data_IF_814159956811
#
_entry.id   IF_814159956811
#
_cell.length_a   1.000
_cell.length_b   1.000
_cell.length_c   1.000
_cell.angle_alpha   90.00
_cell.angle_beta   90.00
_cell.angle_gamma   90.00
#
_symmetry.space_group_name_H-M   'P 1'
#
loop_
_entity.id
_entity.type
_entity.pdbx_description
1 polymer ?
#
# COMPACT_ATOMS: atom_id res chain seq x y z
N UNK A 1 32.24 -2.63 -12.60
CA UNK A 1 31.17 -2.11 -13.00
C UNK A 1 30.05 -3.02 -12.20
N UNK A 2 29.30 -2.69 -11.14
CA UNK A 2 28.44 -3.18 -10.23
C UNK A 2 27.05 -3.83 -11.06
N UNK A 3 26.94 -5.20 -11.09
CA UNK A 3 26.10 -5.79 -12.22
C UNK A 3 24.46 -5.14 -11.55
N UNK A 4 23.23 -4.89 -12.17
CA UNK A 4 22.13 -4.49 -11.82
C UNK A 4 21.27 -6.01 -10.83
N UNK A 5 22.12 -7.37 -10.93
CA UNK A 5 21.86 -8.12 -9.98
C UNK A 5 22.51 -7.42 -9.09
N UNK A 6 23.53 -6.93 -8.08
CA UNK A 6 24.27 -6.92 -7.08
C UNK A 6 23.40 -5.90 -6.23
N UNK A 7 22.83 -4.84 -7.31
CA UNK A 7 21.91 -3.53 -6.58
C UNK A 7 20.66 -3.75 -5.68
N UNK A 8 20.27 -5.51 -6.24
CA UNK A 8 18.87 -5.88 -6.20
C UNK A 8 18.91 -6.75 -5.32
N UNK A 9 20.49 -7.95 -4.89
CA UNK A 9 20.71 -8.22 -3.89
C UNK A 9 21.28 -7.37 -2.62
N UNK A 10 21.58 -6.71 -3.13
CA UNK A 10 22.16 -5.63 -1.89
C UNK A 10 20.57 -4.98 -1.01
N UNK A 11 19.81 -4.67 -1.74
CA UNK A 11 18.35 -4.03 -1.27
C UNK A 11 17.80 -4.92 -0.64
N UNK A 12 17.88 -6.67 -1.62
CA UNK A 12 17.19 -7.39 -0.80
C UNK A 12 17.84 -7.97 1.18
N UNK A 13 18.99 -7.73 0.85
CA UNK A 13 19.96 -8.04 2.21
C UNK A 13 19.50 -7.11 3.43
N UNK A 14 19.30 -5.76 2.80
CA UNK A 14 18.88 -4.95 3.49
C UNK A 14 17.50 -4.83 3.94
N UNK A 15 16.74 -5.10 3.58
CA UNK A 15 15.35 -5.38 4.01
C UNK A 15 15.18 -6.72 4.56
N UNK A 16 16.00 -7.64 4.53
CA UNK A 16 15.89 -8.65 5.03
C UNK A 16 16.62 -8.58 6.72
N UNK A 17 17.33 -7.48 6.89
CA UNK A 17 17.98 -7.18 7.98
C UNK A 17 16.89 -6.02 9.09
N UNK A 18 16.32 -5.54 8.18
CA UNK A 18 15.38 -4.30 8.98
C UNK A 18 14.26 -5.53 9.34
N UNK A 19 13.80 -6.61 8.74
CA UNK A 19 12.55 -7.14 9.46
C UNK A 19 13.12 -8.06 10.73
N UNK A 20 14.50 -8.84 10.46
CA UNK A 20 15.20 -9.25 11.48
C UNK A 20 14.79 -8.98 12.97
N UNK A 21 15.21 -7.53 13.14
CA UNK A 21 14.87 -6.92 14.19
C UNK A 21 16.27 -7.11 14.87
N UNK A 22 17.28 -7.38 13.96
CA UNK A 22 18.89 -7.52 14.86
C UNK A 22 19.31 -6.14 14.69
N UNK A 23 19.98 -5.56 15.61
CA UNK A 23 20.70 -4.72 16.10
C UNK A 23 21.76 -4.67 14.84
N UNK A 24 22.16 -3.91 14.00
CA UNK A 24 23.28 -3.94 13.46
C UNK A 24 24.91 -3.66 14.39
N UNK A 25 25.35 -4.67 14.53
CA UNK A 25 26.29 -4.88 15.24
C UNK A 25 27.19 -3.17 14.47
N UNK A 26 27.98 -2.52 15.55
CA UNK A 26 28.65 -1.46 15.04
C UNK A 26 29.80 -2.02 14.72
N UNK A 27 30.13 -2.15 13.25
CA UNK A 27 31.49 -2.53 12.12
C UNK A 27 32.99 -1.70 12.97
N UNK A 28 33.34 -2.18 14.09
CA UNK A 28 34.83 -1.91 14.51
C UNK A 28 35.75 -1.41 13.39
N UNK A 29 36.09 -0.14 13.42
CA UNK A 29 36.07 0.69 12.26
C UNK A 29 37.51 0.63 12.50
N UNK A 30 38.49 -0.47 11.10
CA UNK A 30 40.06 -0.64 11.47
C UNK A 30 40.78 0.73 11.60
N UNK A 31 41.52 1.01 12.45
CA UNK A 31 42.28 2.42 12.68
C UNK A 31 43.50 2.58 11.56
N UNK A 32 43.27 3.30 10.14
CA UNK A 32 44.28 3.25 9.38
C UNK A 32 44.70 4.74 10.10
N UNK A 33 46.67 4.80 10.16
CA UNK A 33 47.49 5.02 11.16
C UNK A 33 48.51 6.38 9.91
N UNK A 34 47.90 7.68 10.63
CA UNK A 34 49.01 8.92 9.91
C UNK A 34 48.50 9.55 9.25
N UNK A 35 49.25 11.12 9.18
CA UNK A 35 50.15 11.65 10.27
C UNK A 35 49.60 12.94 10.73
N UNK A 36 49.66 13.63 11.42
CA UNK A 36 49.49 15.30 12.44
C UNK A 36 49.85 16.30 11.38
N UNK A 37 49.29 17.31 11.21
CA UNK A 37 50.14 18.81 11.38
C UNK A 37 48.55 19.46 12.32
N UNK A 38 48.95 20.22 13.66
CA UNK A 38 48.21 21.02 14.04
C UNK A 38 48.15 22.33 13.93
N UNK A 39 47.95 23.49 14.67
CA UNK A 39 46.90 23.17 15.54
C UNK A 39 46.69 25.23 15.65
N UNK A 40 45.01 25.44 16.58
CA UNK A 40 45.07 26.55 16.40
C UNK A 40 42.93 26.18 17.43
N UNK A 41 43.06 26.01 18.60
CA UNK A 41 42.63 27.00 19.58
C UNK A 41 41.38 27.43 19.23
N UNK A 42 40.33 27.60 19.78
CA UNK A 42 38.94 28.39 20.48
C UNK A 42 38.13 27.39 21.20
N UNK A 43 38.54 27.98 22.44
CA UNK A 43 37.56 27.61 23.82
C UNK A 43 36.28 28.35 24.40
N UNK A 44 35.65 27.74 25.23
CA UNK A 44 34.48 28.07 25.72
C UNK A 44 33.16 27.47 25.52
N UNK A 45 32.29 26.64 25.80
CA UNK A 45 32.14 26.52 26.99
C UNK A 45 30.94 26.62 27.32
N UNK A 46 29.44 25.67 27.86
CA UNK A 46 29.77 24.82 28.88
C UNK A 46 28.24 24.91 29.71
N UNK A 47 27.85 23.73 29.81
CA UNK A 47 26.77 23.05 31.04
C UNK A 47 25.58 23.83 31.04
N UNK A 48 24.25 22.63 31.28
CA UNK A 48 23.46 22.44 31.60
C UNK A 48 22.04 22.97 30.80
N UNK A 49 20.82 22.03 30.76
CA UNK A 49 20.57 21.16 32.32
C UNK A 49 19.24 20.60 31.44
N UNK A 50 19.30 19.63 31.91
CA UNK A 50 17.78 18.36 31.67
C UNK A 50 17.22 19.22 32.84
N UNK A 51 15.91 19.43 32.95
CA UNK A 51 14.88 18.40 33.84
C UNK A 51 13.63 17.24 33.36
N UNK A 52 13.67 16.30 33.62
CA UNK A 52 11.92 15.43 32.79
C UNK A 52 11.22 16.24 33.69
N UNK A 53 10.17 15.93 32.99
CA UNK A 53 8.63 16.20 33.34
C UNK A 53 7.62 15.68 33.08
N UNK A 54 7.36 14.62 33.38
CA UNK A 54 6.29 13.53 33.64
C UNK A 54 4.94 14.73 33.70
N UNK A 55 4.11 14.59 32.21
CA UNK A 55 2.93 15.01 32.14
C UNK A 55 1.95 14.37 31.61
N UNK A 56 1.11 13.64 32.45
CA UNK A 56 -0.03 12.71 31.94
C UNK A 56 -1.51 13.63 31.73
N UNK A 57 -1.62 14.00 29.97
CA UNK A 57 -2.76 14.72 29.61
C UNK A 57 -4.15 14.13 29.41
N UNK A 58 -5.18 13.94 30.57
CA UNK A 58 -5.73 12.82 30.43
C UNK A 58 -7.09 13.47 29.06
N UNK A 59 -7.30 13.48 28.27
CA UNK A 59 -8.53 13.96 27.68
C UNK A 59 -9.84 14.74 27.58
N UNK A 60 -9.73 15.53 26.91
CA UNK A 60 -10.95 16.04 26.53
C UNK A 60 -11.24 16.09 24.41
N UNK A 61 -12.23 15.06 24.87
CA UNK A 61 -12.50 14.40 23.46
C UNK A 61 -13.29 15.86 23.07
N UNK A 62 -12.95 16.85 21.97
CA UNK A 62 -13.86 17.49 21.01
C UNK A 62 -14.70 16.52 20.04
N UNK A 63 -15.80 16.86 20.58
CA UNK A 63 -17.16 16.62 19.94
C UNK A 63 -17.27 17.38 18.46
N UNK A 64 -17.14 16.25 17.35
CA UNK A 64 -17.70 16.89 15.82
C UNK A 64 -18.69 17.71 16.14
N UNK A 65 -18.65 19.33 15.61
CA UNK A 65 -19.82 20.13 15.36
C UNK A 65 -21.42 19.27 13.62
N UNK A 66 -22.43 19.31 14.59
CA UNK A 66 -23.13 18.86 13.67
C UNK A 66 -23.36 19.28 12.34
N UNK A 67 -23.15 18.30 11.22
CA UNK A 67 -23.16 18.89 9.72
C UNK A 67 -24.69 20.13 9.49
N UNK A 68 -24.37 21.33 9.47
CA UNK A 68 -25.63 22.20 9.22
C UNK A 68 -26.19 21.53 7.68
N UNK A 69 -27.03 21.16 7.36
CA UNK A 69 -27.78 20.79 6.26
C UNK A 69 -28.07 22.34 5.33
N UNK A 70 -27.52 22.29 4.71
CA UNK A 70 -27.95 23.15 3.81
C UNK A 70 -28.82 23.27 2.71
N UNK A 71 -30.16 24.06 2.73
CA UNK A 71 -31.76 23.65 1.98
C UNK A 71 -31.43 24.06 0.23
N UNK A 72 -31.92 22.93 -0.42
CA UNK A 72 -32.05 22.95 -1.55
C UNK A 72 -31.74 24.25 -2.29
N UNK A 73 -30.70 24.26 -3.41
CA UNK A 73 -31.59 25.26 -4.64
C UNK A 73 -32.09 24.41 -5.81
N UNK A 74 -33.09 24.67 -6.71
CA UNK A 74 -34.03 24.03 -7.36
C UNK A 74 -33.01 24.12 -8.86
N UNK A 75 -33.71 22.70 -9.10
CA UNK A 75 -33.20 22.32 -10.64
C UNK A 75 -33.70 23.84 -11.60
N UNK A 76 -32.96 24.09 -12.10
CA UNK A 76 -33.70 24.99 -13.63
C UNK A 76 -33.13 23.77 -14.49
N UNK A 77 -33.95 22.91 -15.76
CA UNK A 77 -34.00 22.36 -17.19
C UNK A 77 -35.59 23.07 -17.43
N UNK A 78 -35.71 22.48 -19.30
CA UNK A 78 -34.60 22.76 -19.94
C UNK A 78 -34.97 23.95 -20.77
N UNK A 79 -34.28 24.41 -22.00
CA UNK A 79 -34.79 25.02 -23.19
C UNK A 79 -34.04 25.50 -23.89
N UNK A 80 -33.74 25.25 -25.34
CA UNK A 80 -33.34 25.87 -26.70
C UNK A 80 -32.57 25.01 -27.67
N UNK A 81 -33.22 24.00 -28.25
CA UNK A 81 -32.83 23.89 -29.41
C UNK A 81 -32.20 24.80 -29.98
N UNK A 82 -30.90 24.81 -31.04
CA UNK A 82 -30.73 24.95 -32.14
C UNK A 82 -29.45 24.97 -32.48
N UNK A 83 -29.32 24.51 -33.83
CA UNK A 83 -28.63 24.31 -34.80
C UNK A 83 -27.26 24.25 -35.14
N UNK A 84 -26.57 23.10 -35.38
CA UNK A 84 -25.08 23.32 -36.51
C UNK A 84 -25.67 24.47 -37.49
N UNK A 85 -24.30 25.33 -37.81
CA UNK A 85 -23.76 25.32 -38.89
C UNK A 85 -22.15 25.04 -38.95
N UNK A 86 -22.01 23.89 -40.35
CA UNK A 86 -20.99 23.86 -41.55
C UNK A 86 -20.16 24.96 -41.15
N UNK A 87 -18.81 25.07 -41.49
CA UNK A 87 -18.08 25.44 -42.62
C UNK A 87 -17.59 26.99 -42.62
N UNK A 88 -16.34 26.85 -42.92
CA UNK A 88 -15.61 27.42 -43.62
C UNK A 88 -14.82 28.90 -43.16
N UNK A 89 -13.72 29.38 -43.52
CA UNK A 89 -12.63 30.70 -43.22
C UNK A 89 -11.80 30.70 -41.79
N UNK A 90 -10.74 29.66 -42.10
CA UNK A 90 -9.24 30.71 -41.64
C UNK A 90 -9.55 31.92 -42.23
N UNK A 91 -9.41 33.11 -40.82
CA UNK A 91 -8.96 34.06 -41.16
C UNK A 91 -7.47 34.24 -41.46
N UNK A 92 -6.95 34.60 -42.98
CA UNK A 92 -6.02 35.28 -43.47
C UNK A 92 -5.31 36.13 -42.67
N UNK A 93 -4.41 36.01 -41.84
CA UNK A 93 -2.98 36.72 -41.36
C UNK A 93 -3.35 37.85 -42.12
N UNK A 94 -3.22 39.04 -41.43
CA UNK A 94 -3.15 40.64 -41.92
C UNK A 94 -0.95 40.85 -41.78
N UNK A 95 -0.75 40.49 -43.56
CA UNK A 95 0.46 40.88 -43.54
C UNK A 95 1.18 42.17 -42.78
N UNK A 96 1.86 42.11 -42.36
CA UNK A 96 2.50 43.41 -41.44
C UNK A 96 3.13 44.41 -42.08
N UNK A 97 2.83 45.48 -42.10
CA UNK A 97 3.28 46.57 -43.05
C UNK A 97 5.08 46.57 -43.34
N UNK A 98 5.56 46.09 -43.95
CA UNK A 98 6.77 46.31 -44.57
C UNK A 98 6.99 47.69 -44.18
N UNK A 99 7.99 47.72 -43.55
CA UNK A 99 8.57 49.64 -43.76
C UNK A 99 9.12 49.99 -45.08
N UNK A 100 7.81 50.24 -46.02
CA UNK A 100 8.79 50.94 -47.08
C UNK A 100 9.86 52.42 -46.17
N UNK A 101 10.80 52.53 -46.46
CA UNK A 101 11.86 53.21 -46.09
C UNK A 101 11.06 54.22 -46.91
N UNK A 102 11.07 55.79 -46.62
CA UNK A 102 11.31 57.07 -47.78
C UNK A 102 12.09 57.04 -48.22
N UNK A 103 12.99 56.43 -49.25
CA UNK A 103 13.86 57.05 -49.70
C UNK A 103 13.65 58.77 -50.09
N UNK A 104 14.06 59.46 -49.45
CA UNK A 104 14.69 60.74 -49.56
C UNK A 104 15.32 61.37 -51.19
N UNK A 105 14.74 61.64 -52.04
CA UNK A 105 15.15 61.68 -53.29
C UNK A 105 16.44 62.70 -53.18
N UNK A 106 17.09 62.99 -53.27
CA UNK A 106 18.89 63.45 -53.21
C UNK A 106 17.98 64.88 -54.39
N UNK A 107 18.23 66.10 -53.59
CA UNK A 107 17.87 66.70 -54.71
C UNK A 107 19.21 67.25 -55.40
N UNK A 108 18.18 67.94 -57.17
CA UNK A 108 19.17 68.13 -58.03
C UNK A 108 20.38 69.07 -57.55
N UNK A 109 21.16 68.41 -57.67
CA UNK A 109 22.39 69.83 -58.22
C UNK A 109 22.05 70.83 -59.39
N UNK A 110 21.46 72.01 -58.36
CA UNK A 110 21.15 73.12 -59.55
C UNK A 110 21.88 74.07 -59.45
N UNK A 111 23.01 74.97 -60.70
CA UNK A 111 23.54 75.76 -60.54
C UNK A 111 23.77 77.07 -59.83
N UNK A 112 24.70 76.93 -59.82
CA UNK A 112 25.74 78.40 -59.33
C UNK A 112 24.73 79.85 -59.78
N UNK A 113 23.91 80.02 -59.04
CA UNK A 113 23.50 81.64 -58.81
C UNK A 113 24.26 82.11 -58.30
N UNK A 114 25.36 82.37 -58.21
CA UNK A 114 25.98 83.54 -57.56
C UNK A 114 25.46 84.35 -56.36
N UNK A 115 25.69 83.60 -55.55
CA UNK A 115 25.50 84.35 -53.99
C UNK A 115 26.67 84.65 -53.42
N UNK A 116 27.27 85.99 -53.69
CA UNK A 116 27.73 86.63 -53.11
C UNK A 116 28.64 86.32 -51.57
N UNK A 117 28.54 85.10 -51.12
CA UNK A 117 28.67 84.92 -50.20
C UNK A 117 29.93 86.06 -49.57
N UNK A 118 29.57 86.78 -49.16
CA UNK A 118 30.37 87.86 -48.05
C UNK A 118 30.88 86.77 -46.92
N UNK A 119 32.37 86.38 -47.28
CA UNK A 119 33.22 85.47 -46.21
C UNK A 119 33.73 86.46 -46.27
N UNK A 120 33.51 87.21 -45.35
CA UNK A 120 34.22 87.85 -43.97
C UNK A 120 35.05 86.73 -43.63
N UNK A 121 36.72 87.50 -43.63
CA UNK A 121 37.43 85.87 -43.65
C UNK A 121 37.90 86.92 -42.04
N UNK A 122 37.02 85.85 -41.26
CA UNK A 122 37.26 86.03 -39.60
C UNK A 122 38.78 85.88 -39.31
N UNK A 123 39.95 86.63 -39.27
CA UNK A 123 41.02 86.26 -38.22
C UNK A 123 40.71 86.65 -36.75
N UNK A 124 39.97 85.67 -36.07
CA UNK A 124 39.92 85.57 -35.01
C UNK A 124 40.60 84.94 -34.13
N UNK A 125 41.56 84.90 -33.40
CA UNK A 125 42.83 83.67 -32.59
C UNK A 125 41.31 83.74 -31.65
N UNK A 126 42.14 82.32 -30.89
CA UNK A 126 41.47 81.83 -29.88
C UNK A 126 42.16 82.34 -28.69
N UNK A 127 41.66 83.57 -27.99
CA UNK A 127 42.33 84.44 -27.31
C UNK A 127 41.98 85.87 -27.36
N UNK A 128 41.67 86.45 -28.48
CA UNK A 128 41.14 87.71 -28.87
C UNK A 128 39.59 87.78 -27.98
N UNK A 129 39.69 88.85 -26.81
CA UNK A 129 38.63 89.24 -26.21
C UNK A 129 38.50 90.26 -27.21
N UNK A 130 36.85 90.21 -27.30
CA UNK A 130 36.48 91.23 -28.30
C UNK A 130 35.97 92.46 -27.32
N UNK A 131 36.31 92.24 -25.77
CA UNK A 131 36.24 93.82 -24.81
C UNK A 131 37.30 94.09 -24.83
N UNK A 132 38.86 93.69 -25.55
CA UNK A 132 39.89 93.99 -25.53
C UNK A 132 40.61 95.15 -26.90
N UNK A 133 40.03 94.71 -27.50
CA UNK A 133 39.70 95.37 -29.04
C UNK A 133 38.52 95.99 -29.36
N UNK A 134 38.60 96.97 -29.69
CA UNK A 134 37.73 97.89 -30.14
C UNK A 134 37.28 97.61 -31.35
N UNK A 135 38.19 97.83 -32.11
CA UNK A 135 37.90 97.15 -33.42
C UNK A 135 37.28 96.23 -33.81
N UNK A 136 37.73 94.61 -33.39
CA UNK A 136 36.89 93.59 -33.24
C UNK A 136 35.30 93.92 -32.80
N UNK A 137 35.63 94.36 -31.27
CA UNK A 137 34.01 94.78 -30.93
C UNK A 137 33.21 95.59 -32.54
N UNK A 138 33.69 96.00 -33.34
CA UNK A 138 32.91 97.18 -33.77
C UNK A 138 33.03 96.36 -34.72
N UNK A 139 33.51 95.78 -35.08
CA UNK A 139 33.41 94.42 -36.68
C UNK A 139 31.94 93.36 -36.22
N UNK A 140 32.41 92.87 -34.88
CA UNK A 140 31.38 92.36 -34.39
C UNK A 140 30.20 92.96 -34.56
N UNK A 141 29.51 93.64 -33.65
CA UNK A 141 28.54 94.63 -33.81
C UNK A 141 28.00 94.72 -35.20
N UNK A 142 28.93 95.25 -36.37
CA UNK A 142 28.62 95.47 -37.71
C UNK A 142 27.86 93.93 -37.92
N UNK A 143 28.41 92.82 -38.12
CA UNK A 143 27.72 91.44 -38.37
C UNK A 143 26.75 91.09 -38.00
N UNK A 144 27.00 91.38 -36.32
CA UNK A 144 25.58 90.78 -35.31
C UNK A 144 24.65 91.33 -35.28
N UNK A 145 24.12 92.89 -35.16
CA UNK A 145 23.14 93.29 -35.41
C UNK A 145 22.54 93.14 -36.97
N UNK A 146 21.08 92.27 -36.75
CA UNK A 146 20.38 92.35 -38.21
C UNK A 146 20.45 93.29 -38.57
N UNK A 147 19.91 93.50 -39.56
CA UNK A 147 19.04 94.50 -40.26
C UNK A 147 17.95 94.95 -39.37
N UNK A 148 17.29 94.19 -38.98
CA UNK A 148 15.84 94.33 -38.37
C UNK A 148 16.13 95.02 -36.86
N UNK A 149 17.23 94.80 -36.44
CA UNK A 149 17.84 95.27 -34.93
C UNK A 149 18.44 96.73 -35.33
N UNK A 150 19.34 97.18 -36.55
CA UNK A 150 19.76 98.11 -36.55
C UNK A 150 18.60 99.12 -37.46
N UNK A 151 17.09 98.35 -37.53
CA UNK A 151 15.96 99.63 -37.85
C UNK A 151 15.52 99.49 -36.53
N UNK A 152 15.53 98.91 -35.71
CA UNK A 152 15.15 99.15 -34.18
C UNK A 152 16.30 99.91 -33.37
N UNK A 153 17.73 100.04 -33.57
CA UNK A 153 18.08 100.71 -32.62
C UNK A 153 17.91 102.03 -33.57
N UNK A 154 17.71 102.62 -34.39
CA UNK A 154 17.23 103.93 -35.50
C UNK A 154 16.18 104.21 -35.32
N UNK A 155 14.98 103.69 -34.72
CA UNK A 155 13.73 103.94 -34.03
C UNK A 155 13.83 104.53 -32.64
N UNK A 156 14.81 104.23 -31.84
CA UNK A 156 14.23 104.05 -30.29
C UNK A 156 15.78 104.75 -30.23
N UNK A 157 15.79 105.20 -28.57
CA UNK A 157 17.11 106.16 -28.19
C UNK A 157 17.88 104.52 -27.64
N UNK A 158 19.53 105.08 -27.77
CA UNK A 158 20.12 104.09 -27.08
C UNK A 158 19.75 103.46 -25.99
N UNK A 159 19.67 104.05 -25.09
CA UNK A 159 19.05 103.65 -23.86
C UNK A 159 17.45 102.66 -23.59
N UNK A 160 16.68 102.96 -24.41
CA UNK A 160 15.55 101.92 -24.51
C UNK A 160 15.56 100.72 -25.62
N UNK A 161 17.14 100.90 -26.22
CA UNK A 161 17.21 99.62 -26.95
C UNK A 161 18.12 99.02 -25.55
N UNK A 162 19.10 99.50 -25.41
CA UNK A 162 19.87 98.73 -24.41
C UNK A 162 18.84 98.14 -23.41
N UNK A 163 17.67 98.79 -22.66
CA UNK A 163 16.77 98.62 -21.81
C UNK A 163 15.91 97.21 -22.15
N UNK A 164 15.93 97.22 -23.21
CA UNK A 164 14.68 96.14 -24.24
C UNK A 164 15.65 94.99 -24.41
N UNK A 165 16.89 95.03 -25.03
CA UNK A 165 18.09 94.24 -24.90
C UNK A 165 18.14 93.37 -23.70
N UNK A 166 18.34 94.09 -22.73
CA UNK A 166 18.47 93.78 -21.14
C UNK A 166 17.48 92.77 -21.08
N UNK A 167 16.72 93.09 -20.78
CA UNK A 167 15.11 92.75 -20.77
C UNK A 167 14.90 91.36 -21.18
N UNK A 168 15.22 91.24 -22.50
CA UNK A 168 15.23 90.59 -23.80
C UNK A 168 16.07 89.04 -23.11
N UNK A 169 17.64 89.69 -22.79
CA UNK A 169 18.75 88.85 -22.35
C UNK A 169 18.07 88.00 -20.67
N UNK A 170 17.08 88.84 -20.00
CA UNK A 170 16.85 88.21 -18.69
C UNK A 170 15.71 87.39 -18.81
N UNK A 171 14.88 87.23 -19.97
CA UNK A 171 14.00 86.29 -20.16
C UNK A 171 14.44 85.17 -20.82
N UNK A 172 15.01 85.22 -21.56
CA UNK A 172 15.97 84.10 -22.49
C UNK A 172 17.12 83.68 -21.24
N UNK A 173 17.56 84.06 -20.40
CA UNK A 173 18.46 83.17 -19.43
C UNK A 173 17.14 82.82 -18.39
N UNK A 174 15.77 83.12 -17.70
CA UNK A 174 14.88 82.37 -17.27
C UNK A 174 14.08 81.42 -18.49
N UNK A 175 13.95 81.65 -19.16
CA UNK A 175 13.82 80.54 -20.59
C UNK A 175 14.70 79.41 -20.56
N UNK A 176 16.17 79.40 -20.58
CA UNK A 176 17.16 77.93 -20.77
C UNK A 176 16.94 77.72 -19.31
N UNK A 177 16.77 78.69 -17.90
CA UNK A 177 16.98 77.87 -16.66
C UNK A 177 15.58 76.82 -16.25
N UNK A 178 14.66 77.78 -16.82
CA UNK A 178 13.51 76.61 -17.00
C UNK A 178 13.28 75.66 -17.69
N UNK A 179 14.24 75.73 -18.94
CA UNK A 179 14.44 74.11 -19.66
C UNK A 179 15.42 73.03 -19.24
N UNK A 180 16.12 73.71 -18.32
CA UNK A 180 17.26 73.07 -17.43
C UNK A 180 16.70 72.82 -16.91
N UNK A 181 16.00 73.07 -16.02
CA UNK A 181 15.36 72.57 -14.91
C UNK A 181 14.19 71.63 -15.09
N UNK A 182 13.87 71.47 -16.28
CA UNK A 182 12.50 70.49 -16.73
C UNK A 182 13.33 69.39 -17.43
N UNK A 183 14.37 69.99 -18.36
CA UNK A 183 15.30 68.29 -18.38
C UNK A 183 15.73 67.73 -17.52
N UNK A 184 16.10 68.31 -16.30
CA UNK A 184 16.68 67.68 -15.00
C UNK A 184 15.39 66.64 -14.75
N UNK A 185 14.22 67.37 -14.22
CA UNK A 185 13.15 66.46 -14.20
C UNK A 185 12.77 65.37 -14.97
N UNK A 186 13.14 65.18 -16.24
CA UNK A 186 12.57 64.00 -17.05
C UNK A 186 13.56 62.97 -16.87
N UNK A 187 14.80 63.53 -17.11
CA UNK A 187 16.31 62.40 -16.88
C UNK A 187 15.89 61.74 -15.14
N UNK A 188 15.36 62.62 -14.48
CA UNK A 188 15.08 61.70 -13.33
C UNK A 188 13.77 61.21 -12.99
N UNK A 189 12.50 61.55 -13.68
CA UNK A 189 11.39 60.73 -14.09
C UNK A 189 12.01 59.17 -14.78
N UNK A 190 12.77 59.59 -15.93
CA UNK A 190 12.98 58.26 -16.71
C UNK A 190 14.14 57.37 -16.02
N UNK A 191 14.58 57.75 -15.10
CA UNK A 191 15.41 56.60 -14.31
C UNK A 191 14.76 56.08 -13.14
N UNK A 192 13.75 56.64 -12.68
CA UNK A 192 12.41 55.98 -12.10
C UNK A 192 11.63 54.69 -12.61
N UNK A 193 11.40 55.44 -14.04
CA UNK A 193 10.56 54.50 -14.67
C UNK A 193 11.43 53.31 -15.02
N UNK A 194 12.91 53.20 -15.67
CA UNK A 194 13.81 52.32 -15.60
C UNK A 194 13.93 51.60 -14.64
N UNK A 195 14.26 51.88 -13.61
CA UNK A 195 14.40 51.26 -12.02
C UNK A 195 12.97 50.20 -11.90
N UNK A 196 11.95 50.97 -11.87
CA UNK A 196 10.43 50.85 -11.65
C UNK A 196 10.12 49.69 -12.74
N UNK A 197 10.38 49.27 -14.14
CA UNK A 197 10.82 48.37 -15.26
C UNK A 197 11.54 47.19 -14.55
N UNK A 198 12.85 47.00 -14.39
CA UNK A 198 14.19 46.47 -13.87
C UNK A 198 13.39 45.46 -12.98
N UNK A 199 12.61 46.46 -11.77
CA UNK A 199 11.83 45.80 -10.50
C UNK A 199 10.91 44.96 -11.10
N UNK A 200 10.33 45.31 -12.11
CA UNK A 200 9.06 44.31 -12.45
C UNK A 200 9.19 43.15 -13.36
N UNK A 201 10.57 43.30 -14.38
CA UNK A 201 10.76 42.40 -14.81
C UNK A 201 11.47 41.00 -14.02
N UNK A 202 12.80 41.69 -12.49
CA UNK A 202 13.10 40.91 -12.10
C UNK A 202 11.60 40.32 -11.30
N UNK A 203 10.58 40.73 -10.65
CA UNK A 203 9.34 39.85 -9.86
C UNK A 203 8.83 39.14 -10.90
N UNK A 204 8.89 39.54 -12.40
CA UNK A 204 8.48 38.73 -13.45
C UNK A 204 9.48 37.16 -13.37
N UNK A 205 10.50 37.34 -13.31
CA UNK A 205 11.52 36.23 -13.02
C UNK A 205 11.35 35.70 -12.22
N UNK A 206 11.01 36.07 -10.92
CA UNK A 206 10.87 35.39 -10.03
C UNK A 206 9.73 34.28 -9.87
N UNK A 207 8.61 34.68 -10.08
CA UNK A 207 7.14 34.62 -10.69
C UNK A 207 7.34 33.04 -11.49
N UNK A 208 8.21 33.56 -12.54
CA UNK A 208 8.49 32.45 -13.48
C UNK A 208 9.29 31.38 -13.13
N UNK A 209 10.54 31.46 -11.75
CA UNK A 209 10.58 30.36 -11.20
C UNK A 209 9.67 29.42 -10.39
N UNK A 210 8.54 30.12 -9.42
CA UNK A 210 8.17 29.96 -9.06
C UNK A 210 7.13 29.29 -9.75
N UNK A 211 6.57 29.44 -10.85
CA UNK A 211 5.47 28.86 -11.38
C UNK A 211 6.03 27.28 -12.21
N UNK A 212 7.19 27.74 -12.30
CA UNK A 212 8.22 26.41 -12.73
C UNK A 212 8.29 25.28 -11.99
N UNK A 213 8.66 25.84 -10.61
CA UNK A 213 9.21 24.93 -9.40
C UNK A 213 7.36 24.33 -8.74
N UNK A 214 6.43 24.66 -9.05
CA UNK A 214 5.23 24.41 -8.92
C UNK A 214 4.80 23.35 -9.43
N UNK A 215 4.92 23.33 -10.95
CA UNK A 215 4.63 22.66 -12.12
C UNK A 215 5.23 21.24 -12.14
N UNK A 216 6.79 21.45 -11.54
CA UNK A 216 7.47 20.18 -11.20
C UNK A 216 7.00 19.58 -10.01
N UNK A 217 6.16 20.17 -9.00
CA UNK A 217 5.65 19.32 -7.91
C UNK A 217 4.14 19.06 -8.20
N UNK A 218 3.63 19.63 -9.21
CA UNK A 218 2.44 19.09 -9.40
C UNK A 218 2.55 17.68 -10.49
N UNK A 219 3.64 17.56 -11.49
CA UNK A 219 4.08 16.51 -11.88
C UNK A 219 4.58 15.51 -10.77
N UNK A 220 5.64 15.56 -10.31
CA UNK A 220 5.76 14.57 -9.16
C UNK A 220 4.55 14.31 -8.29
N UNK A 221 3.41 15.00 -7.73
CA UNK A 221 2.27 14.24 -7.13
C UNK A 221 1.80 13.79 -8.24
N UNK A 222 1.26 14.32 -9.13
CA UNK A 222 0.35 13.40 -10.89
C UNK A 222 1.37 11.48 -10.75
N UNK A 223 2.94 11.62 -10.96
CA UNK A 223 3.58 10.15 -10.94
C UNK A 223 3.17 9.41 -9.36
N UNK A 224 3.10 10.24 -8.46
CA UNK A 224 3.05 9.62 -7.07
C UNK A 224 1.39 8.86 -6.64
N UNK A 225 0.21 9.58 -7.74
CA UNK A 225 -0.85 9.13 -7.61
C UNK A 225 -1.01 8.15 -8.15
N UNK A 226 -0.18 8.17 -9.74
CA UNK A 226 -0.45 7.16 -10.69
C UNK A 226 0.17 5.72 -9.96
N UNK A 227 1.48 5.74 -9.09
CA UNK A 227 2.17 4.44 -8.49
C UNK A 227 1.45 4.05 -7.21
N UNK A 228 0.50 4.49 -6.55
CA UNK A 228 -0.99 4.82 -6.24
C UNK A 228 -1.94 3.57 -6.53
N UNK A 229 -2.27 4.71 -7.29
CA UNK A 229 -3.39 3.74 -8.69
C UNK A 229 -3.01 2.61 -9.06
N UNK A 230 -1.81 2.44 -8.91
CA UNK A 230 -1.73 1.12 -9.68
C UNK A 230 -1.45 -0.15 -8.40
N UNK A 231 -0.53 0.54 -7.25
CA UNK A 231 -0.77 -0.24 -6.22
C UNK A 231 -1.53 -0.52 -5.49
N UNK A 232 -3.30 0.00 -5.40
CA UNK A 232 -4.60 -0.19 -4.99
C UNK A 232 -5.30 -1.09 -5.90
N UNK A 233 -4.68 -1.46 -7.34
CA UNK A 233 -5.42 -2.38 -7.87
C UNK A 233 -4.44 -3.69 -8.04
N UNK A 234 -3.36 -3.73 -7.44
CA UNK A 234 -2.52 -5.13 -7.30
C UNK A 234 -3.14 -5.32 -6.10
N UNK A 235 -3.63 -4.49 -5.38
CA UNK A 235 -4.11 -4.69 -3.62
C UNK A 235 -5.52 -5.54 -3.75
N UNK A 236 -6.21 -4.91 -4.76
CA UNK A 236 -7.30 -5.68 -5.16
C UNK A 236 -7.70 -6.62 -6.01
N UNK A 237 -6.75 -7.06 -6.78
CA UNK A 237 -6.29 -8.44 -7.35
C UNK A 237 -5.85 -9.84 -6.30
N UNK A 238 -5.15 -9.08 -5.61
CA UNK A 238 -4.81 -9.38 -4.35
C UNK A 238 -5.70 -10.56 -3.66
N UNK A 239 -6.25 -9.13 -3.18
CA UNK A 239 -7.70 -9.61 -1.94
C UNK A 239 -8.89 -10.91 -2.90
N UNK A 240 -8.78 -10.19 -4.55
CA UNK A 240 -10.03 -11.37 -5.54
C UNK A 240 -9.02 -12.79 -4.97
N UNK A 241 -8.18 -13.08 -5.48
CA UNK A 241 -7.15 -14.05 -5.01
C UNK A 241 -7.50 -14.69 -3.87
N UNK A 242 -7.19 -14.33 -3.09
CA UNK A 242 -7.21 -14.46 -1.59
C UNK A 242 -9.02 -15.05 -1.19
N UNK A 243 -9.97 -13.67 -1.53
CA UNK A 243 -11.32 -14.63 -1.61
C UNK A 243 -11.69 -15.64 -2.14
N UNK A 244 -10.96 -16.00 -3.40
CA UNK A 244 -10.94 -17.30 -3.99
C UNK A 244 -10.23 -18.62 -3.73
N UNK A 245 -9.67 -18.50 -3.01
CA UNK A 245 -8.65 -19.52 -2.43
C UNK A 245 -9.54 -19.62 -1.04
N UNK A 246 -10.26 -18.49 -0.20
CA UNK A 246 -11.06 -18.84 1.14
C UNK A 246 -12.19 -19.50 0.64
N UNK A 247 -13.04 -18.88 -0.80
CA UNK A 247 -14.39 -20.34 -1.18
C UNK A 247 -13.66 -21.76 -1.57
N UNK A 248 -12.74 -21.70 -2.22
CA UNK A 248 -12.08 -22.91 -2.25
C UNK A 248 -11.69 -24.00 -1.27
N UNK A 249 -11.30 -23.22 0.16
CA UNK A 249 -11.23 -23.56 1.12
C UNK A 249 -12.45 -24.15 1.84
N UNK A 250 -13.45 -23.41 2.16
CA UNK A 250 -14.72 -23.81 2.81
C UNK A 250 -15.25 -24.63 1.63
N UNK A 251 -15.27 -25.03 0.29
CA UNK A 251 -16.20 -26.24 -0.42
C UNK A 251 -15.35 -27.68 0.03
N UNK A 252 -14.16 -27.59 0.04
CA UNK A 252 -13.26 -28.61 0.38
C UNK A 252 -13.74 -29.32 1.75
N UNK A 253 -14.01 -27.58 2.73
CA UNK A 253 -13.95 -28.17 4.22
C UNK A 253 -15.53 -28.90 4.17
N UNK A 254 -16.60 -28.37 3.54
CA UNK A 254 -17.96 -28.84 3.18
C UNK A 254 -17.85 -29.92 2.86
N UNK A 255 -17.31 -30.32 1.99
CA UNK A 255 -16.86 -31.79 1.12
C UNK A 255 -16.49 -33.01 1.99
N UNK A 256 -15.40 -32.41 3.11
CA UNK A 256 -14.54 -33.00 3.96
C UNK A 256 -15.87 -33.43 5.07
N UNK A 257 -16.58 -32.50 5.82
CA UNK A 257 -18.10 -32.51 6.70
C UNK A 257 -18.80 -33.25 6.18
N UNK A 258 -18.97 -33.30 4.83
CA UNK A 258 -20.50 -34.19 4.20
C UNK A 258 -19.55 -35.91 3.71
N UNK A 259 -18.57 -36.05 3.96
CA UNK A 259 -17.67 -37.14 3.84
C UNK A 259 -17.37 -38.29 5.01
N UNK A 260 -17.43 -37.16 6.22
CA UNK A 260 -17.62 -37.28 7.46
C UNK A 260 -19.06 -38.03 7.94
N UNK A 261 -20.04 -37.29 7.81
CA UNK A 261 -21.84 -37.54 8.08
C UNK A 261 -21.93 -38.96 7.33
N UNK A 262 -21.43 -39.05 6.04
CA UNK A 262 -21.66 -40.28 5.22
C UNK A 262 -20.72 -41.55 6.15
N UNK A 263 -19.64 -41.37 6.41
CA UNK A 263 -18.36 -42.08 7.33
C UNK A 263 -19.76 -42.83 8.71
N UNK A 264 -20.00 -41.98 10.06
CA UNK A 264 -20.88 -41.53 10.92
C UNK A 264 -21.75 -42.93 10.65
N UNK A 265 -22.46 -42.07 9.74
CA UNK A 265 -23.73 -43.11 9.31
C UNK A 265 -23.30 -44.75 8.93
N UNK A 266 -22.75 -44.72 8.65
CA UNK A 266 -21.91 -46.00 8.43
C UNK A 266 -21.30 -46.93 9.02
N UNK A 267 -20.88 -46.61 10.44
CA UNK A 267 -20.01 -46.93 11.59
C UNK A 267 -21.52 -47.29 12.01
N UNK A 268 -22.30 -46.34 12.26
CA UNK A 268 -23.86 -46.86 13.03
C UNK A 268 -24.17 -48.08 12.85
N UNK A 269 -24.61 -48.16 11.21
CA UNK A 269 -25.03 -49.49 10.83
C UNK A 269 -24.16 -50.43 10.74
N UNK A 270 -22.49 -50.31 10.91
CA UNK A 270 -22.18 -51.56 11.02
C UNK A 270 -22.28 -52.16 12.66
N UNK A 271 -22.27 -51.04 13.62
CA UNK A 271 -22.26 -51.41 15.36
C UNK A 271 -23.84 -51.94 15.19
N UNK A 272 -24.80 -51.59 14.45
CA UNK A 272 -26.22 -51.74 14.53
C UNK A 272 -26.20 -53.73 14.14
N UNK A 273 -25.66 -53.92 12.99
CA UNK A 273 -25.29 -55.39 12.58
C UNK A 273 -24.26 -56.08 13.32
N UNK A 274 -23.02 -55.10 14.31
CA UNK A 274 -22.36 -56.17 15.28
C UNK A 274 -23.42 -56.79 16.41
N UNK A 275 -24.30 -55.47 16.80
CA UNK A 275 -25.04 -55.97 17.97
C UNK A 275 -26.39 -57.17 17.43
N UNK A 276 -26.89 -57.06 15.96
CA UNK A 276 -27.71 -58.35 15.87
C UNK A 276 -26.93 -59.61 15.68
N UNK A 277 -25.48 -59.48 15.30
CA UNK A 277 -24.98 -60.40 15.07
C UNK A 277 -24.65 -61.35 16.50
N UNK A 278 -24.31 -60.66 17.84
CA UNK A 278 -24.48 -60.82 19.05
C UNK A 278 -25.48 -61.16 19.76
N UNK A 279 -26.57 -60.68 19.05
CA UNK A 279 -28.26 -61.17 19.63
C UNK A 279 -28.19 -62.58 19.08
N UNK A 280 -28.03 -63.24 17.84
CA UNK A 280 -27.89 -63.89 17.11
C UNK A 280 -26.89 -65.65 17.39
N UNK A 281 -25.91 -65.14 17.87
CA UNK A 281 -24.70 -65.60 18.45
C UNK A 281 -25.24 -66.34 20.15
N UNK A 282 -25.64 -65.47 20.80
CA UNK A 282 -26.19 -65.69 22.10
C UNK A 282 -27.05 -66.69 22.04
N UNK A 283 -28.31 -66.53 21.16
CA UNK A 283 -29.37 -67.62 20.61
C UNK A 283 -28.90 -69.03 20.70
N UNK A 284 -28.33 -68.86 19.51
CA UNK A 284 -27.31 -70.51 19.10
C UNK A 284 -26.26 -70.98 20.51
N UNK A 285 -25.88 -70.30 21.35
CA UNK A 285 -25.20 -70.69 22.34
C UNK A 285 -26.00 -71.22 23.49
N UNK A 286 -27.39 -70.84 23.30
CA UNK A 286 -28.11 -71.24 24.61
C UNK A 286 -29.27 -72.26 23.82
N UNK A 287 -28.74 -72.25 22.63
CA UNK A 287 -29.66 -73.62 21.95
C UNK A 287 -28.36 -75.23 21.84
N UNK A 288 -27.64 -74.43 21.77
CA UNK A 288 -26.41 -75.38 21.98
C UNK A 288 -26.17 -75.76 23.26
N UNK A 289 -26.08 -75.25 23.58
CA UNK A 289 -26.19 -75.54 25.36
C UNK A 289 -27.16 -76.49 25.50
N UNK A 290 -28.93 -75.68 25.64
CA UNK A 290 -29.69 -77.18 25.36
C UNK A 290 -29.55 -77.89 25.07
N UNK A 291 -28.98 -78.27 24.04
CA UNK A 291 -29.15 -79.63 22.90
C UNK A 291 -28.20 -80.53 23.74
N UNK A 292 -27.23 -80.07 24.16
CA UNK A 292 -26.03 -80.51 25.07
C UNK A 292 -26.91 -81.46 26.24
N UNK A 293 -27.44 -80.41 27.26
CA UNK A 293 -28.31 -80.83 28.54
C UNK A 293 -28.91 -82.01 28.07
N UNK A 294 -29.54 -81.56 27.07
CA UNK A 294 -30.60 -82.71 26.75
C UNK A 294 -30.32 -83.91 25.96
N UNK A 295 -29.16 -83.85 25.07
CA UNK A 295 -28.30 -84.85 25.27
C UNK A 295 -27.54 -86.25 26.16
N UNK A 296 -27.06 -85.04 27.22
CA UNK A 296 -26.45 -85.65 28.38
C UNK A 296 -27.67 -86.37 29.08
N UNK A 297 -28.59 -85.78 29.24
CA UNK A 297 -30.02 -86.37 29.63
C UNK A 297 -30.26 -87.46 28.98
N UNK A 298 -30.50 -87.64 28.30
CA UNK A 298 -30.94 -89.04 27.21
C UNK A 298 -29.94 -90.25 27.14
N UNK A 299 -28.29 -89.77 27.62
CA UNK A 299 -27.25 -90.56 27.62
C UNK A 299 -27.62 -90.73 28.97
N UNK A 300 -27.86 -90.33 30.02
CA UNK A 300 -28.79 -90.89 31.79
C UNK A 300 -29.86 -91.88 31.49
N UNK A 301 -30.67 -91.43 30.95
CA UNK A 301 -31.68 -92.24 30.62
C UNK A 301 -31.85 -93.80 29.65
N UNK A 302 -30.77 -93.60 29.58
CA UNK A 302 -30.79 -94.69 28.27
C UNK A 302 -30.13 -95.95 28.72
N UNK A 303 -30.93 -96.87 29.65
CA UNK A 303 -30.55 -98.63 30.13
C UNK A 303 -29.30 -99.10 28.93
N UNK A 304 -29.25 -99.07 27.82
CA UNK A 304 -28.40 -99.31 26.59
C UNK A 304 -26.92 -99.12 26.86
N UNK A 305 -27.10 -97.48 27.27
CA UNK A 305 -25.59 -96.57 27.30
C UNK A 305 -25.04 -97.11 29.13
N UNK A 306 -26.03 -96.88 29.80
CA UNK A 306 -25.96 -97.44 31.61
C UNK A 306 -25.23 -99.04 31.69
N UNK A 307 -25.75 -99.95 30.83
CA UNK A 307 -25.12 -101.33 30.67
C UNK A 307 -24.08 -101.26 29.75
N UNK A 308 -23.79 -100.93 28.85
CA UNK A 308 -22.51 -100.50 27.91
C UNK A 308 -21.33 -99.51 29.13
N UNK A 309 -21.83 -99.17 29.77
CA UNK A 309 -20.95 -98.42 30.93
C UNK A 309 -20.42 -99.04 31.87
N UNK A 310 -21.57 -99.65 32.21
CA UNK A 310 -21.27 -100.86 33.50
C UNK A 310 -20.47 -102.33 33.11
N UNK A 311 -20.96 -102.51 31.40
CA UNK A 311 -20.51 -103.85 31.09
C UNK A 311 -18.85 -103.42 30.47
N UNK A 312 -18.29 -101.72 29.69
CA UNK A 312 -17.85 -101.89 29.41
C UNK A 312 -15.98 -100.97 30.18
N UNK A 313 -16.81 -100.29 31.69
CA UNK A 313 -16.11 -100.14 32.53
C UNK A 313 -15.88 -101.09 33.53
N UNK A 314 -16.89 -101.36 34.08
CA UNK A 314 -16.39 -102.54 34.74
C UNK A 314 -15.80 -104.06 34.25
N UNK A 315 -15.88 -104.37 33.22
CA UNK A 315 -15.16 -105.11 32.28
C UNK A 315 -13.80 -104.49 31.76
N UNK A 316 -13.84 -103.44 31.76
CA UNK A 316 -12.57 -103.07 31.58
C UNK A 316 -11.43 -102.32 32.82
N UNK A 317 -12.57 -101.98 33.89
CA UNK A 317 -11.42 -102.18 34.94
C UNK A 317 -10.95 -103.48 35.33
N UNK A 318 -11.81 -104.26 35.68
CA UNK A 318 -11.65 -105.38 35.78
C UNK A 318 -10.36 -106.12 35.11
N UNK A 319 -10.28 -106.07 33.88
CA UNK A 319 -9.63 -106.65 32.64
C UNK A 319 -8.30 -105.87 33.21
N UNK A 320 -8.67 -104.40 33.48
CA UNK A 320 -7.26 -103.37 33.85
C UNK A 320 -6.72 -103.87 35.19
N UNK A 321 -7.29 -104.64 36.06
CA UNK A 321 -6.91 -105.21 37.62
C UNK A 321 -6.43 -106.16 37.34
N UNK A 322 -6.83 -107.30 36.22
CA UNK A 322 -5.99 -108.38 36.48
C UNK A 322 -4.60 -107.90 35.68
N UNK A 323 -4.70 -107.26 34.72
CA UNK A 323 -3.66 -107.17 33.88
C UNK A 323 -2.70 -106.85 35.29
N UNK A 324 -2.82 -105.71 36.08
CA UNK A 324 -2.36 -104.84 36.90
C UNK A 324 -1.63 -106.65 37.99
N UNK A 325 -3.13 -107.25 38.59
CA UNK A 325 -2.24 -108.42 39.39
C UNK A 325 -1.27 -109.47 38.37
N UNK A 326 -1.63 -109.60 36.87
CA UNK A 326 -0.89 -110.40 36.34
C UNK A 326 0.88 -109.90 36.36
N UNK A 327 1.07 -108.65 36.40
CA UNK A 327 2.13 -107.84 36.08
C UNK A 327 2.66 -107.74 37.77
N UNK A 328 2.18 -107.50 38.97
CA UNK A 328 2.77 -107.87 40.14
C UNK A 328 2.91 -108.81 40.59
N UNK A 329 2.45 -110.37 39.93
CA UNK A 329 2.68 -111.27 40.34
C UNK A 329 3.88 -112.09 39.74
N UNK A 330 3.85 -111.32 38.20
CA UNK A 330 5.31 -111.30 37.46
C UNK A 330 7.04 -110.65 38.33
N UNK A 331 6.51 -109.44 39.21
CA UNK A 331 7.52 -108.84 39.80
C UNK A 331 7.54 -109.20 41.37
N UNK A 332 6.75 -109.81 41.93
CA UNK A 332 6.36 -110.38 43.64
C UNK A 332 5.31 -111.77 43.29
N UNK A 333 6.28 -112.83 43.56
CA UNK A 333 5.67 -113.92 43.12
C UNK A 333 4.99 -114.70 44.95
N UNK A 334 5.60 -114.32 45.53
CA UNK A 334 5.31 -114.59 47.07
C UNK A 334 4.00 -113.87 47.66
N UNK A 335 3.55 -112.70 46.95
CA UNK A 335 2.68 -111.88 47.35
C UNK A 335 0.90 -112.82 47.02
N UNK A 336 0.59 -113.14 47.84
CA UNK A 336 -0.95 -114.10 47.97
C UNK A 336 -2.75 -112.90 47.30
N UNK A 337 -1.92 -113.07 46.18
CA UNK A 337 -3.28 -112.03 45.19
C UNK A 337 -4.35 -111.98 45.25
N UNK A 338 -4.93 -113.20 45.86
CA UNK A 338 -6.26 -114.29 45.54
C UNK A 338 -6.89 -113.07 46.44
N UNK A 339 -6.23 -112.57 48.01
CA UNK A 339 -7.42 -111.48 48.58
C UNK A 339 -7.75 -110.68 47.94
N UNK A 340 -7.16 -109.97 46.83
CA UNK A 340 -7.27 -108.58 46.78
C UNK A 340 -8.73 -108.89 45.77
N UNK A 341 -10.24 -109.16 46.03
CA UNK A 341 -10.86 -108.68 45.05
C UNK A 341 -11.31 -107.28 44.57
N UNK A 342 -11.27 -106.68 43.12
CA UNK A 342 -12.37 -105.62 42.53
C UNK A 342 -13.47 -105.18 43.59
N UNK A 343 -13.21 -104.17 44.15
CA UNK A 343 -14.36 -103.49 44.46
C UNK A 343 -14.03 -103.99 46.36
N UNK A 344 -13.36 -104.64 46.52
CA UNK A 344 -13.26 -104.98 48.24
C UNK A 344 -13.06 -103.50 49.05
N UNK A 345 -13.75 -102.61 49.37
CA UNK A 345 -13.02 -101.58 49.83
C UNK A 345 -14.41 -99.73 49.39
N UNK A 346 -15.13 -100.14 48.94
CA UNK A 346 -16.40 -99.07 48.33
C UNK A 346 -17.02 -98.92 49.31
N UNK A 347 -17.25 -99.35 50.48
CA UNK A 347 -18.43 -99.22 51.77
C UNK A 347 -17.94 -98.25 52.66
N UNK A 348 -18.22 -97.31 52.15
CA UNK A 348 -17.50 -95.86 53.37
C UNK A 348 -17.12 -94.20 52.86
N UNK A 349 -17.40 -94.03 51.34
CA UNK A 349 -17.39 -92.78 50.54
C UNK A 349 -18.96 -92.52 50.23
N UNK A 350 -19.89 -92.46 51.42
CA UNK A 350 -20.85 -91.78 51.33
C UNK A 350 -20.82 -90.37 51.40
N UNK A 351 -21.38 -89.67 50.64
CA UNK A 351 -21.47 -88.31 50.58
C UNK A 351 -21.06 -87.24 51.54
N UNK A 352 -20.24 -86.32 50.89
CA UNK A 352 -19.70 -85.00 51.67
C UNK A 352 -19.82 -84.65 49.63
N UNK A 353 -20.37 -83.25 49.72
CA UNK A 353 -20.35 -82.59 48.58
C UNK A 353 -18.87 -81.29 48.90
N UNK A 354 -17.97 -81.98 48.38
CA UNK A 354 -16.59 -81.37 48.30
C UNK A 354 -16.99 -79.95 47.33
N UNK A 355 -17.60 -78.67 48.21
CA UNK A 355 -17.49 -77.44 47.80
C UNK A 355 -15.82 -77.37 47.46
N UNK A 356 -15.27 -77.34 46.33
CA UNK A 356 -14.13 -76.84 46.25
C UNK A 356 -13.57 -76.52 45.12
N UNK A 357 -14.40 -75.16 43.96
CA UNK A 357 -14.10 -74.53 43.18
C UNK A 357 -12.65 -74.29 43.46
N UNK A 358 -11.11 -74.06 42.93
CA UNK A 358 -9.94 -73.43 43.30
C UNK A 358 -10.24 -72.19 42.15
N UNK A 359 -9.85 -70.87 43.29
CA UNK A 359 -9.56 -69.70 42.63
C UNK A 359 -8.24 -69.87 42.07
N UNK A 360 -8.58 -69.64 40.89
CA UNK A 360 -7.43 -69.39 40.10
C UNK A 360 -6.95 -68.17 40.05
N UNK A 361 -5.78 -67.85 40.39
CA UNK A 361 -5.35 -66.83 40.80
C UNK A 361 -4.99 -65.93 39.65
N UNK A 362 -5.63 -64.57 39.36
CA UNK A 362 -5.56 -63.42 38.28
C UNK A 362 -4.09 -63.10 37.93
N UNK A 363 -3.32 -63.55 37.69
CA UNK A 363 -1.67 -63.26 36.94
C UNK A 363 -1.46 -63.61 35.42
N UNK A 364 -1.72 -62.69 34.53
CA UNK A 364 -1.04 -62.57 33.34
C UNK A 364 -1.42 -61.06 33.00
N UNK A 365 0.11 -60.92 32.94
CA UNK A 365 0.27 -59.13 32.66
C UNK A 365 -0.07 -59.30 31.23
N UNK A 366 -0.72 -57.92 30.82
CA UNK A 366 -0.33 -57.18 29.21
C UNK A 366 0.61 -55.84 29.54
N UNK A 367 1.45 -55.70 29.47
CA UNK A 367 2.14 -54.57 28.99
C UNK A 367 1.44 -53.78 27.72
N UNK A 368 1.35 -52.46 28.04
CA UNK A 368 1.23 -51.25 27.10
C UNK A 368 2.03 -49.63 27.90
N UNK A 369 3.01 -50.08 27.76
CA UNK A 369 3.68 -48.91 27.80
C UNK A 369 3.43 -47.34 27.09
N UNK A 370 2.55 -46.68 27.82
CA UNK A 370 2.32 -45.08 27.41
C UNK A 370 3.65 -44.04 27.56
N UNK A 371 4.08 -43.70 26.09
CA UNK A 371 4.66 -42.61 26.04
C UNK A 371 4.11 -41.46 26.78
N UNK A 372 4.22 -40.87 27.84
CA UNK A 372 3.91 -39.49 28.33
C UNK A 372 4.69 -38.57 26.95
N UNK A 373 4.73 -38.03 25.78
CA UNK A 373 4.71 -37.10 25.24
C UNK A 373 4.63 -36.03 25.68
N UNK A 374 5.01 -35.08 26.37
CA UNK A 374 4.38 -33.82 26.71
C UNK A 374 4.43 -32.81 25.29
N UNK A 375 3.29 -32.77 24.84
CA UNK A 375 3.27 -31.21 23.89
C UNK A 375 3.70 -29.89 24.45
N UNK A 376 4.84 -29.32 24.89
CA UNK A 376 5.23 -28.22 24.58
C UNK A 376 4.30 -27.43 23.31
N UNK A 377 3.12 -26.99 23.86
CA UNK A 377 2.13 -25.79 23.07
C UNK A 377 2.13 -25.02 23.72
N UNK A 378 3.47 -24.26 23.21
CA UNK A 378 3.53 -22.44 23.72
C UNK A 378 2.46 -21.92 22.83
N UNK A 379 2.35 -21.21 23.10
CA UNK A 379 1.50 -19.71 22.47
C UNK A 379 0.04 -19.66 22.06
N UNK A 380 -1.07 -18.77 22.87
CA UNK A 380 -1.83 -17.37 22.17
C UNK A 380 -3.01 -17.39 21.54
N UNK A 381 -4.35 -17.61 21.68
CA UNK A 381 -5.41 -17.51 21.61
C UNK A 381 -6.18 -17.10 22.14
N UNK A 382 -6.73 -15.97 22.60
CA UNK A 382 -7.84 -15.44 22.78
C UNK A 382 -8.88 -15.48 21.58
N UNK A 383 -10.22 -15.85 22.27
CA UNK A 383 -11.32 -15.97 21.68
C UNK A 383 -12.13 -15.05 21.90
N UNK A 384 -11.96 -13.86 21.47
CA UNK A 384 -12.82 -12.24 21.74
C UNK A 384 -13.62 -12.44 20.36
N UNK A 385 -14.67 -13.62 20.13
CA UNK A 385 -15.64 -12.87 19.39
C UNK A 385 -17.28 -12.81 19.73
N UNK A 386 -17.74 -11.70 19.90
CA UNK A 386 -18.92 -11.19 19.96
C UNK A 386 -19.40 -11.28 18.80
N UNK A 387 -19.88 -11.86 18.49
CA UNK A 387 -21.35 -11.96 17.28
C UNK A 387 -22.66 -11.11 17.50
N UNK A 388 -22.91 -10.10 17.21
CA UNK A 388 -24.60 -9.57 17.45
C UNK A 388 -24.74 -9.17 15.82
N UNK A 389 -26.32 -10.52 15.84
CA UNK A 389 -26.71 -10.52 14.55
C UNK A 389 -27.67 -9.38 13.92
N UNK A 390 -27.70 -8.82 12.81
CA UNK A 390 -28.78 -8.17 13.04
C UNK A 390 -28.96 -8.65 10.82
N UNK A 391 -29.98 -9.14 11.01
CA UNK A 391 -31.24 -9.54 10.14
C UNK A 391 -31.34 -8.45 9.17
N UNK A 392 -31.42 -8.13 7.33
CA UNK A 392 -32.46 -7.29 6.97
C UNK A 392 -32.59 -8.65 5.19
N UNK A 393 -33.23 -8.91 5.43
CA UNK A 393 -33.57 -9.67 4.17
C UNK A 393 -34.53 -8.32 3.30
N UNK A 394 -34.12 -8.81 1.55
CA UNK A 394 -34.31 -7.54 0.47
C UNK A 394 -34.10 -8.34 -0.99
N UNK A 395 -35.16 -9.18 -0.78
CA UNK A 395 -35.56 -9.40 -2.69
C UNK A 395 -34.95 -9.05 -3.89
N UNK A 396 -34.13 -10.42 -4.33
CA UNK A 396 -34.29 -10.48 -5.84
C UNK A 396 -35.38 -9.50 -6.84
N UNK A 397 -35.68 -8.77 -7.38
CA UNK A 397 -36.40 -8.10 -8.47
C UNK A 397 -35.50 -8.19 -10.01
N UNK A 398 -35.35 -8.96 -10.63
CA UNK A 398 -35.23 -9.16 -12.29
C UNK A 398 -36.45 -8.58 -13.15
N UNK A 399 -35.81 -7.83 -13.80
CA UNK A 399 -37.09 -7.59 -14.91
C UNK A 399 -36.01 -7.40 -16.21
N UNK A 400 -36.54 -8.51 -16.75
CA UNK A 400 -37.52 -8.95 -18.17
C UNK A 400 -37.25 -8.24 -19.44
N UNK A 401 -36.94 -9.55 -20.40
CA UNK A 401 -36.95 -9.52 -21.34
C UNK A 401 -37.78 -8.27 -22.24
N UNK A 402 -36.98 -8.03 -23.07
CA UNK A 402 -38.34 -6.96 -23.85
C UNK A 402 -38.40 -7.94 -25.44
N UNK A 403 -39.94 -8.27 -25.54
CA UNK A 403 -39.75 -8.81 -27.00
C UNK A 403 -39.71 -8.13 -28.53
N UNK A 404 -38.69 -8.53 -29.73
CA UNK A 404 -38.76 -8.47 -30.72
C UNK A 404 -40.10 -8.37 -31.42
N UNK A 405 -40.39 -7.35 -31.83
CA UNK A 405 -42.05 -7.55 -32.51
C UNK A 405 -41.32 -6.77 -33.90
N UNK A 406 -41.03 -7.52 -34.92
CA UNK A 406 -41.54 -6.93 -36.45
C UNK A 406 -42.38 -6.14 -37.06
N UNK A 407 -42.26 -5.42 -37.91
CA UNK A 407 -43.24 -5.16 -38.87
C UNK A 407 -42.74 -4.84 -40.04
N UNK A 408 -42.87 -5.44 -41.14
CA UNK A 408 -43.07 -5.43 -42.86
C UNK A 408 -44.08 -5.36 -42.86
N UNK A 409 -44.58 -4.72 -44.15
CA UNK A 409 -45.39 -3.96 -45.30
C UNK A 409 -45.32 -2.54 -46.03
N UNK A 410 -44.63 -2.36 -47.28
CA UNK A 410 -45.13 -2.79 -48.35
C UNK A 410 -46.05 -1.40 -48.54
N UNK A 411 -45.50 -0.26 -49.30
CA UNK A 411 -44.98 -0.37 -50.75
C UNK A 411 -46.63 0.38 -51.01
N UNK A 412 -47.12 0.63 -52.78
CA UNK A 412 -46.15 0.99 -53.35
C UNK A 412 -45.49 2.55 -53.42
#
# INVERSE_FOLDING_TARGET
MVTKSEVIYARFRKRAAELSGEPLEPKKKAKIAAPRVGPSEGARGGRSSDPGGSGSEVLVLACPAPISQVPGRPSTRPGGSASEPSSSRRPARPPSPVAARPGSPAPPEEEERGERTYTVEWRLSEGDSALENIETARQLFRVAILPADRAKIQAMSLNQFLDSARLSAVRHLLEVDTLITLGADYKERARRCMRAQEEAEKRARELGLQKEGLLLRVGAAEDEAKLLTMGLDEEKAAHSLARSELRASEARLAEARSLLAVREQAIREAELKVEELQAQLGVREEEAKKRALDAVRLFKESEEFQELLEEEAVNGLVQGFDDFRNQLHQLCPEFDLDLLQPGAGVEGLGTEPAEAAPEVPEEEAARESAPEIAPEGNEVGEPGATAERAEAEGAEVEPGEIPVEGAAQAAP
#
